data_IF_291699460694
#
_entry.id   IF_291699460694
#
_cell.length_a   1.000
_cell.length_b   1.000
_cell.length_c   1.000
_cell.angle_alpha   90.00
_cell.angle_beta   90.00
_cell.angle_gamma   90.00
#
_symmetry.space_group_name_H-M   'P 1'
#
loop_
_entity.id
_entity.type
_entity.pdbx_description
1 polymer ?
#
# COMPACT_ATOMS: atom_id res chain seq x y z
N UNK A 1 -27.98 -21.33 -25.87
CA UNK A 1 -26.51 -21.19 -26.17
C UNK A 1 -25.89 -21.46 -25.14
N UNK A 2 -24.85 -22.28 -24.97
CA UNK A 2 -24.16 -22.63 -23.71
C UNK A 2 -22.62 -22.33 -24.34
N UNK A 3 -21.80 -21.68 -23.72
CA UNK A 3 -21.83 -21.96 -22.48
C UNK A 3 -22.21 -20.61 -21.30
N UNK A 4 -23.46 -20.57 -20.27
CA UNK A 4 -23.47 -19.98 -19.71
C UNK A 4 -22.74 -18.63 -19.06
N UNK A 5 -21.73 -18.79 -18.70
CA UNK A 5 -20.33 -18.27 -18.30
C UNK A 5 -19.52 -17.81 -19.63
N UNK A 6 -19.00 -16.65 -19.24
CA UNK A 6 -17.61 -16.04 -19.86
C UNK A 6 -16.57 -16.84 -19.47
N UNK A 7 -15.09 -17.31 -20.68
CA UNK A 7 -14.06 -18.31 -20.12
C UNK A 7 -13.25 -17.59 -19.43
N UNK A 8 -13.00 -18.27 -18.38
CA UNK A 8 -12.05 -17.10 -17.32
C UNK A 8 -10.57 -16.68 -17.79
N UNK A 9 -9.89 -17.46 -18.48
CA UNK A 9 -8.90 -16.61 -18.81
C UNK A 9 -9.15 -15.27 -19.52
N UNK A 10 -9.83 -15.15 -20.32
CA UNK A 10 -10.66 -13.75 -20.92
C UNK A 10 -10.99 -12.99 -20.13
N UNK A 11 -12.27 -13.18 -19.08
CA UNK A 11 -12.86 -12.66 -18.34
C UNK A 11 -11.71 -12.23 -16.82
N UNK A 12 -10.61 -12.78 -16.72
CA UNK A 12 -9.53 -12.08 -16.09
C UNK A 12 -8.28 -11.60 -16.63
N UNK A 13 -8.31 -11.82 -17.85
CA UNK A 13 -7.35 -11.53 -19.00
C UNK A 13 -6.29 -9.87 -18.57
N UNK A 14 -7.27 -9.18 -18.23
CA UNK A 14 -6.90 -7.73 -17.90
C UNK A 14 -6.68 -7.07 -15.73
N UNK A 15 -6.33 -8.01 -15.48
CA UNK A 15 -6.74 -8.66 -13.75
C UNK A 15 -5.16 -8.23 -13.59
N UNK A 16 -4.46 -6.71 -13.57
CA UNK A 16 -3.29 -6.90 -13.46
C UNK A 16 -2.30 -7.41 -12.34
N UNK A 17 -1.57 -8.22 -12.33
CA UNK A 17 -0.87 -9.16 -11.11
C UNK A 17 0.49 -8.27 -11.38
N UNK A 18 0.19 -7.02 -10.87
CA UNK A 18 1.85 -6.41 -10.37
C UNK A 18 1.87 -6.65 -8.83
N UNK A 19 3.40 -7.61 -9.04
CA UNK A 19 3.72 -8.14 -7.49
C UNK A 19 4.31 -6.41 -7.12
N UNK A 20 4.08 -6.14 -5.95
CA UNK A 20 5.00 -4.74 -5.33
C UNK A 20 6.38 -6.20 -4.88
N UNK A 21 7.38 -4.91 -5.21
CA UNK A 21 9.03 -5.33 -4.95
C UNK A 21 9.50 -4.15 -4.30
N UNK A 22 10.77 -4.69 -4.06
CA UNK A 22 11.43 -3.76 -3.28
C UNK A 22 11.89 -2.38 -4.16
N UNK A 23 12.36 -2.92 -5.31
CA UNK A 23 11.87 -1.89 -6.56
C UNK A 23 10.54 -1.32 -6.98
N UNK A 24 9.86 -1.84 -6.63
CA UNK A 24 8.24 -0.79 -7.14
C UNK A 24 8.25 0.51 -6.52
N UNK A 25 8.44 1.75 -7.78
CA UNK A 25 8.62 3.09 -7.17
C UNK A 25 6.82 3.61 -6.77
N UNK A 26 7.06 3.67 -5.86
CA UNK A 26 5.57 4.47 -5.28
C UNK A 26 5.75 5.76 -4.84
N UNK A 27 4.61 6.21 -4.91
CA UNK A 27 4.48 7.89 -4.75
C UNK A 27 3.00 8.46 -3.15
N UNK A 28 3.29 9.20 -2.83
CA UNK A 28 1.87 9.86 -2.16
C UNK A 28 0.62 10.29 -3.03
N UNK A 29 -0.42 9.70 -3.03
CA UNK A 29 -1.63 9.98 -3.79
C UNK A 29 -2.06 11.62 -3.39
N UNK A 30 -2.03 12.00 -2.11
CA UNK A 30 -2.14 13.44 -1.45
C UNK A 30 -1.15 14.20 -1.64
N UNK A 31 -1.95 15.33 -1.68
CA UNK A 31 -0.39 16.67 -1.62
C UNK A 31 0.48 16.66 -0.75
N UNK A 32 0.08 15.84 0.52
CA UNK A 32 0.79 16.07 2.01
C UNK A 32 0.56 14.79 2.47
N UNK A 33 2.08 14.53 3.43
CA UNK A 33 1.90 13.38 4.27
C UNK A 33 0.55 13.35 5.61
N UNK A 34 0.58 14.94 5.46
CA UNK A 34 -0.39 14.85 7.06
C UNK A 34 -2.06 14.83 6.23
N UNK A 35 -2.33 14.91 5.50
CA UNK A 35 -3.54 14.55 5.00
C UNK A 35 -3.67 13.29 4.60
N UNK A 36 -2.50 12.53 4.12
CA UNK A 36 -2.56 11.11 4.12
C UNK A 36 -2.20 10.28 5.22
N UNK A 37 -1.57 10.97 6.41
CA UNK A 37 -2.33 10.34 7.45
C UNK A 37 -2.82 9.84 7.88
N UNK A 38 -3.74 11.73 8.18
CA UNK A 38 -5.26 11.37 8.84
C UNK A 38 -6.35 10.93 8.01
N UNK A 39 -5.99 10.28 6.77
CA UNK A 39 -7.04 9.46 6.25
C UNK A 39 -6.66 7.85 6.39
N UNK A 40 -5.27 7.28 6.92
CA UNK A 40 -5.16 6.08 6.97
C UNK A 40 -5.46 5.87 8.19
N UNK A 41 -4.99 6.70 9.12
CA UNK A 41 -5.73 6.47 10.59
C UNK A 41 -7.51 6.26 10.50
N UNK A 42 -8.08 7.14 9.59
CA UNK A 42 -9.42 6.99 9.56
C UNK A 42 -9.79 5.35 8.88
N UNK A 43 -9.23 5.04 8.18
CA UNK A 43 -9.23 3.72 7.55
C UNK A 43 -9.03 3.01 8.93
N UNK A 44 -8.12 3.04 9.05
CA UNK A 44 -7.61 2.09 10.47
C UNK A 44 -8.60 1.77 11.73
N UNK A 45 -9.21 3.08 11.57
CA UNK A 45 -10.99 2.92 12.68
C UNK A 45 -12.21 2.34 12.63
N UNK A 46 -12.23 1.86 10.93
CA UNK A 46 -13.00 0.84 10.95
C UNK A 46 -13.27 -0.62 11.21
N UNK A 47 -14.56 -0.99 11.45
CA UNK A 47 -14.48 -2.09 12.54
C UNK A 47 -14.59 -3.46 11.65
N UNK A 48 -14.23 -3.02 10.03
CA UNK A 48 -13.81 -4.58 9.59
C UNK A 48 -12.19 -4.65 9.75
N UNK A 49 -11.33 -3.80 9.76
CA UNK A 49 -10.14 -3.40 10.05
C UNK A 49 -9.19 -3.70 11.85
N UNK A 50 -10.69 -4.56 12.72
CA UNK A 50 -10.42 -4.10 13.72
C UNK A 50 -9.87 -5.41 14.40
N UNK A 51 -9.85 -6.66 13.63
CA UNK A 51 -9.32 -7.82 13.62
C UNK A 51 -7.62 -7.97 13.45
N UNK A 52 -7.29 -7.13 12.54
CA UNK A 52 -5.81 -6.86 12.14
C UNK A 52 -4.97 -6.05 12.98
N UNK A 53 -4.86 -5.41 13.84
CA UNK A 53 -4.19 -4.47 14.97
C UNK A 53 -3.28 -4.59 14.95
N UNK A 54 -2.51 -6.81 14.88
CA UNK A 54 -0.96 -6.63 15.61
C UNK A 54 -0.17 -6.93 14.06
N UNK A 55 -0.89 -7.31 12.83
CA UNK A 55 -0.36 -7.07 11.55
C UNK A 55 -0.19 -5.93 11.05
N UNK A 56 -1.07 -4.85 11.09
CA UNK A 56 -1.04 -3.73 10.58
C UNK A 56 0.36 -2.73 11.05
N UNK A 57 0.59 -1.59 10.62
CA UNK A 57 1.79 -0.68 11.13
C UNK A 57 0.92 -0.11 12.23
N UNK A 58 1.97 0.45 12.70
CA UNK A 58 1.78 1.63 14.09
C UNK A 58 1.15 2.84 13.24
N UNK A 59 0.85 3.65 14.05
CA UNK A 59 0.79 5.22 13.61
C UNK A 59 2.32 5.73 13.27
N UNK A 60 3.54 5.64 14.21
CA UNK A 60 5.11 5.78 14.05
C UNK A 60 4.87 5.48 12.59
N UNK A 61 5.15 4.21 12.39
CA UNK A 61 5.86 2.92 11.32
C UNK A 61 4.29 4.41 9.87
N UNK A 62 3.34 4.28 10.12
CA UNK A 62 2.95 5.02 8.88
C UNK A 62 3.52 6.60 8.55
N UNK A 63 3.31 7.61 9.81
CA UNK A 63 4.14 8.10 9.84
C UNK A 63 5.54 8.67 8.60
N UNK A 64 6.19 7.47 9.49
CA UNK A 64 7.80 7.74 8.77
C UNK A 64 7.71 7.27 7.38
N UNK A 65 7.24 6.04 7.15
CA UNK A 65 6.60 5.96 5.72
C UNK A 65 5.72 6.76 4.69
N UNK A 66 5.07 7.32 5.37
CA UNK A 66 4.09 8.98 4.62
C UNK A 66 5.10 10.16 4.60
N UNK A 67 6.15 10.38 5.53
CA UNK A 67 7.24 11.42 5.19
C UNK A 67 8.17 11.20 4.21
N UNK A 68 8.86 9.43 4.15
CA UNK A 68 9.97 9.20 3.19
C UNK A 68 8.67 9.63 1.40
N UNK A 69 7.97 9.00 1.82
CA UNK A 69 7.00 9.24 0.43
C UNK A 69 6.80 10.96 -0.18
N UNK A 70 6.77 11.73 0.91
CA UNK A 70 6.04 13.00 0.58
C UNK A 70 7.05 14.09 -0.26
N UNK A 71 8.31 13.46 -0.66
CA UNK A 71 9.56 14.74 -0.84
C UNK A 71 9.33 14.18 -2.79
N UNK A 72 9.60 12.48 -3.03
CA UNK A 72 9.41 12.27 -4.47
C UNK A 72 9.20 10.83 -4.87
N UNK A 73 8.97 10.56 -5.37
CA UNK A 73 8.59 8.73 -5.83
C UNK A 73 9.95 8.06 -5.42
N UNK A 74 9.91 7.27 -4.48
CA UNK A 74 10.73 6.43 -4.18
C UNK A 74 10.19 4.90 -3.94
N UNK A 75 11.50 3.99 -4.54
CA UNK A 75 11.14 2.47 -4.25
C UNK A 75 10.82 2.08 -2.51
N UNK A 76 10.17 0.80 -2.76
CA UNK A 76 9.41 0.88 -2.01
C UNK A 76 10.47 0.06 -0.51
N UNK A 77 11.40 -0.38 -1.05
CA UNK A 77 12.71 -0.67 0.03
C UNK A 77 13.26 0.63 1.04
N UNK A 78 13.34 1.81 -0.09
CA UNK A 78 13.88 3.54 0.59
C UNK A 78 12.22 3.88 1.49
N UNK A 79 11.54 3.56 1.35
CA UNK A 79 10.04 3.88 2.10
C UNK A 79 10.41 3.23 3.54
N UNK A 80 10.57 2.32 3.92
CA UNK A 80 11.05 1.86 5.10
C UNK A 80 12.15 2.04 5.81
N UNK A 81 13.40 1.95 5.07
CA UNK A 81 15.04 2.14 5.18
C UNK A 81 14.99 3.16 6.79
N UNK A 82 13.90 4.00 7.21
CA UNK A 82 14.03 4.08 8.14
C UNK A 82 13.49 3.69 9.31
N UNK A 83 12.88 2.60 9.15
CA UNK A 83 12.52 1.83 10.89
C UNK A 83 13.57 0.48 10.68
N UNK A 84 13.05 -0.10 12.46
CA UNK A 84 13.69 -0.97 12.70
C UNK A 84 13.90 -2.17 11.89
N UNK A 85 15.34 -2.80 11.49
CA UNK A 85 15.55 -3.91 10.53
C UNK A 85 13.89 -5.26 10.91
N UNK A 86 14.36 -5.76 11.73
CA UNK A 86 12.52 -6.49 12.10
C UNK A 86 11.49 -6.23 11.81
N UNK A 87 11.41 -4.63 11.85
CA UNK A 87 10.16 -4.20 11.33
C UNK A 87 9.88 -4.04 9.86
N UNK A 88 11.12 -3.66 9.48
CA UNK A 88 10.85 -3.60 7.82
C UNK A 88 10.04 -4.68 7.49
N UNK A 89 10.20 -5.98 7.07
CA UNK A 89 9.80 -6.88 6.41
C UNK A 89 7.61 -6.56 6.70
N UNK A 90 7.49 -6.24 8.16
CA UNK A 90 5.97 -6.25 8.43
C UNK A 90 5.67 -5.16 7.68
N UNK A 91 6.22 -3.62 7.82
CA UNK A 91 5.85 -2.98 7.33
C UNK A 91 5.87 -2.58 5.38
N UNK A 92 6.80 -3.59 5.08
CA UNK A 92 7.02 -3.42 3.50
C UNK A 92 5.32 -4.27 2.95
N UNK A 93 5.00 -5.43 4.04
CA UNK A 93 4.02 -6.02 3.30
C UNK A 93 2.63 -5.20 3.93
N UNK A 94 2.17 -4.37 4.63
CA UNK A 94 1.62 -2.73 4.70
C UNK A 94 1.49 -1.89 3.17
N UNK A 95 2.84 -1.96 2.73
CA UNK A 95 2.93 -1.02 1.91
C UNK A 95 1.61 -1.46 0.44
N UNK A 96 1.40 -2.79 0.22
CA UNK A 96 0.55 -3.16 -0.56
C UNK A 96 -1.05 -2.83 -0.07
N UNK A 97 -1.52 -2.92 1.47
CA UNK A 97 -2.55 -2.54 1.75
C UNK A 97 -2.89 -0.63 1.84
N UNK A 98 -1.88 0.55 1.65
CA UNK A 98 -1.82 1.62 1.70
C UNK A 98 -1.96 2.17 -0.34
N UNK A 99 -1.42 1.00 -0.86
CA UNK A 99 -1.72 1.21 -1.64
C UNK A 99 -3.20 0.63 -2.58
N UNK A 100 -3.77 -0.45 -2.26
CA UNK A 100 -4.99 -0.43 -2.40
C UNK A 100 -6.03 0.44 -1.88
N UNK A 101 -5.50 0.98 -0.72
CA UNK A 101 -6.27 2.25 -0.31
C UNK A 101 -6.12 3.39 -0.26
N UNK A 102 -5.02 3.71 -1.86
CA UNK A 102 -5.17 4.85 -2.59
C UNK A 102 -4.70 6.11 -1.96
N UNK A 103 -3.48 5.39 -0.60
CA UNK A 103 -2.93 6.08 -0.23
C UNK A 103 -1.52 6.13 -0.62
N UNK A 104 -0.90 5.26 -1.45
CA UNK A 104 0.44 5.30 -1.98
C UNK A 104 -0.66 5.05 -3.45
N UNK A 105 0.39 5.42 -4.43
CA UNK A 105 0.20 4.53 -5.79
C UNK A 105 1.62 4.15 -6.27
N UNK A 106 1.15 3.27 -7.27
CA UNK A 106 2.48 2.90 -8.36
C UNK A 106 2.89 3.82 -9.37
N UNK A 107 3.81 4.53 -9.33
CA UNK A 107 4.34 5.47 -10.29
C UNK A 107 4.80 4.07 -11.67
N UNK A 108 2.96 4.06 -13.10
CA UNK A 108 3.50 3.76 -14.48
C UNK A 108 4.76 4.49 -14.52
N UNK A 109 5.67 3.91 -15.11
CA UNK A 109 6.11 4.06 -16.47
C UNK A 109 5.57 4.52 -17.38
#
# INVERSE_FOLDING_TARGET
PWPARMDPFHAFASYPTNLLTEQTVLCLVDADADTALKRTLAYRQLAMIDFAKIILPSEAEIQVVLTAASTEPKAAAELIAGLPAERQPFVFRSLAWLVKLGVLAQKVK
#
